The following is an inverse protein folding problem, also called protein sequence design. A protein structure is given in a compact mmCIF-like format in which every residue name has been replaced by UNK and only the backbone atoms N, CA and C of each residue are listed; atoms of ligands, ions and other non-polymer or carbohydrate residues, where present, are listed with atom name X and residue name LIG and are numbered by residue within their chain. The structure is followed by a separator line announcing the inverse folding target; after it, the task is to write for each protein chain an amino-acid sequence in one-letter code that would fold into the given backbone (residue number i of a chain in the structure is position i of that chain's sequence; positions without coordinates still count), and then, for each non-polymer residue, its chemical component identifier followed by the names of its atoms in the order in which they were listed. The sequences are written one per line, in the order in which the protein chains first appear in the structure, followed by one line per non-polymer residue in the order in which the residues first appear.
data_IF_043069815284
#
_entry.id   IF_043069815284
#
_cell.length_a   1.000
_cell.length_b   1.000
_cell.length_c   1.000
_cell.angle_alpha   90.00
_cell.angle_beta   90.00
_cell.angle_gamma   90.00
#
_symmetry.space_group_name_H-M   'P 1'
#
loop_
_entity.id
_entity.type
_entity.pdbx_description
1 polymer ?
#
# COMPACT_ATOMS: atom_id res chain seq x y z
N UNK A 1 13.60 -14.95 -15.54
CA UNK A 1 13.09 -14.01 -16.19
C UNK A 1 13.86 -12.45 -15.85
N UNK A 2 14.84 -11.89 -16.31
CA UNK A 2 14.88 -10.58 -16.07
C UNK A 2 14.15 -9.73 -17.03
N UNK A 3 12.87 -9.16 -16.63
CA UNK A 3 11.72 -8.20 -17.55
C UNK A 3 12.69 -7.14 -17.28
N UNK A 4 13.36 -7.16 -18.18
CA UNK A 4 14.61 -5.54 -17.89
C UNK A 4 13.58 -4.21 -18.47
N UNK A 5 12.56 -3.67 -17.32
CA UNK A 5 11.98 -2.59 -17.47
C UNK A 5 12.89 -1.25 -17.72
N UNK A 6 14.24 -1.80 -17.55
CA UNK A 6 14.88 -0.32 -17.79
C UNK A 6 15.54 -0.40 -19.03
N UNK A 7 14.78 -1.19 -20.39
CA UNK A 7 15.41 -0.63 -21.50
C UNK A 7 14.60 0.50 -22.43
N UNK A 8 13.45 0.97 -21.66
CA UNK A 8 13.42 2.70 -22.29
C UNK A 8 14.39 3.55 -21.82
N UNK A 9 15.49 3.44 -22.18
CA UNK A 9 16.35 5.18 -22.16
C UNK A 9 16.10 6.06 -22.77
N UNK A 10 14.31 6.47 -22.98
CA UNK A 10 13.89 7.45 -23.80
C UNK A 10 12.56 7.77 -23.33
N UNK A 11 11.86 7.56 -22.03
CA UNK A 11 10.95 8.36 -21.32
C UNK A 11 11.69 8.78 -19.91
N UNK A 12 11.72 10.28 -20.17
CA UNK A 12 11.79 11.46 -18.97
C UNK A 12 10.55 11.18 -18.29
N UNK A 13 10.74 10.13 -16.94
CA UNK A 13 10.03 9.89 -16.13
C UNK A 13 9.03 10.90 -16.01
N UNK A 14 8.93 11.70 -16.41
CA UNK A 14 7.63 13.13 -15.54
C UNK A 14 6.46 13.16 -16.49
N UNK A 15 5.16 13.13 -15.76
CA UNK A 15 4.46 13.41 -16.62
C UNK A 15 4.36 15.15 -16.44
N UNK A 16 4.49 15.65 -17.89
CA UNK A 16 4.04 16.86 -18.10
C UNK A 16 2.42 17.14 -17.97
N UNK A 17 1.89 18.24 -17.53
CA UNK A 17 0.77 18.82 -17.61
C UNK A 17 0.53 18.86 -19.45
N UNK A 18 -0.41 18.10 -19.68
CA UNK A 18 -0.75 18.27 -20.96
C UNK A 18 -1.67 19.70 -21.72
N UNK A 19 -1.34 20.62 -22.52
CA UNK A 19 -2.11 21.50 -22.48
C UNK A 19 -3.11 21.62 -23.25
N UNK A 20 -3.26 20.69 -23.84
CA UNK A 20 -4.77 20.17 -24.23
C UNK A 20 -5.76 19.86 -23.04
N UNK A 21 -5.08 19.03 -22.50
CA UNK A 21 -6.13 17.86 -21.29
C UNK A 21 -6.27 19.34 -20.16
N UNK A 22 -5.25 20.43 -19.94
CA UNK A 22 -5.69 21.05 -19.19
C UNK A 22 -6.35 22.20 -19.46
N UNK A 23 -6.85 22.46 -21.12
CA UNK A 23 -8.00 23.30 -21.40
C UNK A 23 -9.20 23.06 -21.12
N UNK A 24 -8.93 21.61 -21.30
CA UNK A 24 -10.57 20.39 -20.93
C UNK A 24 -10.83 20.02 -19.66
N UNK A 25 -9.78 19.86 -19.17
CA UNK A 25 -9.59 20.20 -17.38
C UNK A 25 -11.37 21.30 -16.63
N UNK A 26 -12.03 20.03 -16.00
CA UNK A 26 -13.19 21.19 -15.14
C UNK A 26 -12.29 22.62 -14.57
N UNK A 27 -12.34 23.70 -15.02
CA UNK A 27 -11.86 25.10 -14.56
C UNK A 27 -12.87 25.22 -13.13
N UNK A 28 -13.77 24.19 -12.59
CA UNK A 28 -15.12 24.62 -11.68
C UNK A 28 -15.04 22.97 -10.82
N UNK A 29 -14.92 23.30 -9.60
CA UNK A 29 -15.28 21.70 -8.89
C UNK A 29 -16.65 21.30 -8.41
N UNK A 30 -17.58 22.15 -8.85
CA UNK A 30 -19.23 22.15 -8.43
C UNK A 30 -19.40 22.04 -9.45
N UNK A 31 -19.59 21.12 -10.45
CA UNK A 31 -20.30 21.03 -11.71
C UNK A 31 -21.87 20.23 -11.90
N UNK A 32 -23.09 20.90 -11.29
CA UNK A 32 -24.06 20.12 -11.27
C UNK A 32 -24.75 19.41 -13.01
N UNK A 33 -24.17 19.00 -13.73
CA UNK A 33 -24.01 18.73 -14.80
C UNK A 33 -23.44 17.54 -15.37
N UNK A 34 -22.25 17.25 -14.50
CA UNK A 34 -21.65 16.03 -14.47
C UNK A 34 -22.51 14.88 -13.55
N UNK A 35 -22.32 13.87 -13.40
CA UNK A 35 -23.32 13.10 -13.10
C UNK A 35 -22.36 12.05 -12.27
N UNK A 36 -20.97 12.29 -12.51
CA UNK A 36 -19.69 11.85 -11.38
C UNK A 36 -19.64 12.99 -10.45
N UNK A 37 -20.10 14.31 -10.02
CA UNK A 37 -19.29 15.52 -9.73
C UNK A 37 -19.44 14.93 -8.02
N UNK A 38 -20.23 14.38 -7.49
CA UNK A 38 -20.56 13.64 -6.06
C UNK A 38 -19.69 12.23 -5.74
N UNK A 39 -18.81 12.16 -6.45
CA UNK A 39 -18.00 10.49 -6.40
C UNK A 39 -17.06 11.05 -5.61
N UNK A 40 -16.51 9.59 -5.36
CA UNK A 40 -14.87 9.96 -3.98
C UNK A 40 -14.13 9.61 -5.02
N UNK A 41 -12.79 9.81 -4.49
CA UNK A 41 -11.53 9.89 -5.21
C UNK A 41 -11.04 7.99 -5.52
N UNK A 42 -10.42 8.53 -6.18
CA UNK A 42 -9.40 6.39 -6.80
C UNK A 42 -8.77 6.64 -5.63
N UNK A 43 -9.34 5.53 -4.78
CA UNK A 43 -8.42 4.87 -3.58
C UNK A 43 -6.85 4.79 -3.59
N UNK A 44 -6.58 3.92 -4.44
CA UNK A 44 -5.71 3.64 -5.13
C UNK A 44 -4.26 5.13 -5.29
N UNK A 45 -4.62 6.14 -5.67
CA UNK A 45 -4.20 7.23 -5.58
C UNK A 45 -3.97 8.08 -4.46
N UNK A 46 -5.67 8.43 -3.31
CA UNK A 46 -5.52 9.18 -1.97
C UNK A 46 -5.11 8.33 -0.74
N UNK A 47 -5.00 6.97 -0.91
CA UNK A 47 -4.95 6.19 0.01
C UNK A 47 -3.57 5.83 0.79
N UNK A 48 -2.83 5.18 0.02
CA UNK A 48 -0.91 5.30 0.83
C UNK A 48 -0.68 6.52 1.14
N UNK A 49 -0.87 7.72 0.58
CA UNK A 49 -0.28 9.08 0.92
C UNK A 49 -1.52 9.74 2.70
N UNK A 50 -2.66 9.18 2.27
CA UNK A 50 -3.21 9.50 3.37
C UNK A 50 -3.10 8.09 4.96
N UNK A 51 -2.56 7.16 4.56
CA UNK A 51 -1.91 6.17 5.77
C UNK A 51 -0.82 6.31 6.06
N UNK A 52 0.15 7.08 5.04
CA UNK A 52 1.80 7.74 5.53
C UNK A 52 1.59 8.54 6.68
N UNK A 53 0.49 9.27 6.18
CA UNK A 53 -0.44 10.97 6.96
C UNK A 53 -0.83 10.24 8.36
N UNK A 54 -1.40 9.71 8.68
CA UNK A 54 -2.34 9.17 9.14
C UNK A 54 -1.04 8.68 10.34
N UNK A 55 -0.25 7.03 10.24
CA UNK A 55 0.72 6.77 10.73
C UNK A 55 1.55 7.89 11.55
N UNK A 56 2.21 8.51 10.68
CA UNK A 56 2.71 10.00 10.58
C UNK A 56 1.96 10.67 11.90
N UNK A 57 0.98 10.89 12.13
CA UNK A 57 0.36 11.64 13.17
C UNK A 57 0.33 10.88 14.35
N UNK A 58 -0.75 9.33 14.37
CA UNK A 58 -0.11 8.46 15.47
C UNK A 58 1.43 8.30 15.96
N UNK A 59 2.46 8.46 15.26
CA UNK A 59 3.99 8.42 15.83
C UNK A 59 4.22 9.78 16.03
N UNK A 60 3.56 10.98 16.02
CA UNK A 60 3.82 12.17 16.60
C UNK A 60 2.98 12.57 17.98
N UNK A 61 1.80 11.11 18.14
CA UNK A 61 1.69 11.65 19.44
C UNK A 61 2.44 11.44 20.75
N UNK A 62 2.21 12.30 21.81
CA UNK A 62 3.20 12.18 22.66
C UNK A 62 3.08 11.10 23.86
N UNK A 63 4.54 10.58 24.47
CA UNK A 63 4.25 9.60 25.18
C UNK A 63 3.88 9.76 26.59
N UNK A 64 3.75 11.03 27.16
CA UNK A 64 2.62 11.44 28.11
C UNK A 64 1.83 12.00 27.90
N UNK A 65 0.99 11.83 27.16
CA UNK A 65 -0.33 13.14 26.56
C UNK A 65 -0.89 13.12 27.85
N UNK A 66 -1.64 14.84 28.13
CA UNK A 66 -2.28 15.41 29.10
C UNK A 66 -3.69 14.95 28.02
N UNK A 67 -4.83 14.78 29.26
CA UNK A 67 -5.89 15.08 29.42
C UNK A 67 -6.69 15.50 28.21
N UNK A 68 -6.32 16.81 27.53
CA UNK A 68 -6.71 17.51 26.37
C UNK A 68 -6.24 16.83 25.42
N UNK A 69 -5.09 16.82 25.00
CA UNK A 69 -4.25 16.04 24.17
C UNK A 69 -4.90 14.54 23.88
N UNK A 70 -5.59 13.45 24.72
CA UNK A 70 -6.03 12.41 24.40
C UNK A 70 -7.20 12.84 24.02
N UNK A 71 -7.86 13.67 24.43
CA UNK A 71 -9.66 13.95 23.36
C UNK A 71 -9.09 14.56 22.32
N UNK A 72 -8.25 15.19 22.02
CA UNK A 72 -7.99 15.77 20.18
C UNK A 72 -8.01 14.63 19.58
N UNK A 73 -6.90 14.16 20.30
CA UNK A 73 -6.46 12.58 18.90
C UNK A 73 -7.83 11.74 18.98
N UNK A 74 -8.56 11.42 20.33
CA UNK A 74 -9.60 10.35 19.77
C UNK A 74 -10.82 11.54 18.94
N UNK A 75 -11.04 12.53 19.20
CA UNK A 75 -11.77 12.87 18.23
C UNK A 75 -11.58 13.44 16.94
N UNK A 76 -10.07 13.49 16.81
CA UNK A 76 -9.26 13.32 15.28
C UNK A 76 -9.79 12.44 14.67
N UNK A 77 -9.36 11.34 15.81
CA UNK A 77 -9.80 10.21 14.55
C UNK A 77 -10.91 9.41 14.11
N UNK A 78 -12.35 9.62 15.30
CA UNK A 78 -13.24 10.14 15.05
C UNK A 78 -13.82 10.14 13.82
N UNK A 79 -13.14 12.09 13.61
CA UNK A 79 -13.72 12.49 12.30
C UNK A 79 -12.91 12.45 11.51
N UNK A 80 -11.85 11.81 11.40
CA UNK A 80 -11.19 11.18 10.28
C UNK A 80 -11.96 10.44 9.26
N UNK A 81 -12.37 9.55 10.07
CA UNK A 81 -13.22 8.58 9.47
C UNK A 81 -14.49 9.09 8.76
N UNK A 82 -14.95 10.15 9.16
CA UNK A 82 -16.31 10.82 8.44
C UNK A 82 -15.81 11.72 7.30
N UNK A 83 -14.75 12.24 6.66
CA UNK A 83 -13.95 12.81 6.04
C UNK A 83 -13.19 11.79 4.77
N UNK A 84 -13.04 10.46 4.72
CA UNK A 84 -12.67 10.03 3.56
C UNK A 84 -13.49 10.08 2.81
N UNK A 85 -12.78 10.34 1.45
CA UNK A 85 -13.18 10.80 0.52
C UNK A 85 -13.99 9.39 -0.69
N UNK A 86 -14.52 8.50 0.14
CA UNK A 86 -14.57 7.25 0.18
C UNK A 86 -16.24 6.85 0.48
N UNK A 87 -17.24 6.97 0.19
CA UNK A 87 -18.52 6.41 0.70
C UNK A 87 -18.10 5.62 1.54
N UNK A 88 -17.84 4.05 0.98
CA UNK A 88 -17.80 2.90 1.93
C UNK A 88 -16.29 2.91 2.64
N UNK A 89 -15.53 3.39 2.28
CA UNK A 89 -14.37 3.69 3.60
C UNK A 89 -15.06 4.42 4.47
N UNK A 90 -15.94 5.11 4.45
CA UNK A 90 -16.27 6.44 5.66
C UNK A 90 -17.14 4.83 6.39
N UNK A 91 -18.19 4.00 5.83
CA UNK A 91 -18.91 3.19 6.27
C UNK A 91 -18.11 2.21 6.90
N UNK A 92 -16.85 1.09 6.51
CA UNK A 92 -16.02 0.36 7.22
C UNK A 92 -15.41 0.96 8.03
N UNK A 93 -14.80 2.02 8.04
CA UNK A 93 -13.80 2.88 9.12
C UNK A 93 -14.78 3.38 10.21
N UNK A 94 -16.47 3.23 10.20
CA UNK A 94 -17.23 3.94 11.57
C UNK A 94 -17.37 2.62 11.95
N UNK A 95 -17.36 1.27 11.29
CA UNK A 95 -17.68 -0.13 11.85
C UNK A 95 -16.33 -0.24 12.95
N UNK A 96 -14.99 -0.85 12.01
CA UNK A 96 -13.81 -1.21 12.41
C UNK A 96 -13.20 -0.25 13.50
N UNK A 97 -13.35 0.84 13.81
CA UNK A 97 -13.35 1.44 15.00
C UNK A 97 -14.14 1.24 16.06
N UNK A 98 -15.26 0.04 16.27
CA UNK A 98 -16.21 -0.23 17.27
C UNK A 98 -15.70 -1.73 17.87
N UNK A 99 -14.80 -2.64 16.55
CA UNK A 99 -14.83 -3.57 16.42
C UNK A 99 -13.51 -4.22 17.90
N UNK A 100 -13.84 -5.52 18.22
CA UNK A 100 -12.93 -6.12 18.79
C UNK A 100 -11.20 -5.92 18.28
N UNK A 101 -10.27 -5.59 18.98
CA UNK A 101 -9.03 -5.03 18.77
C UNK A 101 -8.38 -4.09 17.81
N UNK A 102 -10.02 -3.29 17.33
CA UNK A 102 -9.72 -2.16 16.75
C UNK A 102 -10.28 -0.59 17.38
N UNK A 103 -11.21 -1.22 18.38
CA UNK A 103 -11.90 -0.56 19.32
C UNK A 103 -11.30 0.85 19.67
N UNK A 104 -11.79 2.32 19.47
CA UNK A 104 -11.29 3.36 19.90
C UNK A 104 -11.86 4.12 20.48
N UNK A 105 -11.20 4.32 22.04
CA UNK A 105 -11.48 4.47 22.98
C UNK A 105 -10.00 5.24 23.88
N UNK A 106 -10.77 5.64 25.15
CA UNK A 106 -9.73 6.33 25.66
C UNK A 106 -8.37 5.45 26.39
N UNK A 107 -8.26 3.90 26.52
CA UNK A 107 -7.54 3.17 26.64
C UNK A 107 -6.66 3.64 25.27
N UNK A 108 -6.81 3.21 24.11
CA UNK A 108 -6.09 3.34 22.85
C UNK A 108 -5.14 4.98 22.94
N UNK A 109 -5.76 6.00 23.73
CA UNK A 109 -4.76 7.67 23.82
C UNK A 109 -3.95 7.06 24.89
N UNK A 110 -3.60 6.22 25.58
CA UNK A 110 -2.56 6.31 26.66
C UNK A 110 -1.64 6.70 26.65
N UNK A 111 -0.89 5.97 25.53
CA UNK A 111 0.35 6.61 24.78
C UNK A 111 0.51 6.61 23.47
N UNK A 112 1.56 6.93 22.97
CA UNK A 112 1.86 6.60 21.70
C UNK A 112 2.38 5.72 21.16
N UNK A 113 2.40 4.73 22.08
CA UNK A 113 2.71 3.20 21.47
C UNK A 113 1.20 2.68 21.85
N UNK A 114 0.38 2.64 22.51
CA UNK A 114 -1.49 2.45 22.44
C UNK A 114 -1.82 2.49 21.13
N UNK A 115 -1.45 3.89 21.23
CA UNK A 115 -2.20 4.58 19.63
C UNK A 115 -1.51 4.18 18.02
N UNK A 116 -0.41 3.95 18.07
CA UNK A 116 0.75 3.09 17.14
C UNK A 116 0.45 1.88 16.80
N UNK A 117 0.10 1.17 17.80
CA UNK A 117 -0.24 -0.19 17.76
C UNK A 117 -2.01 -0.32 17.28
N UNK A 118 -2.95 0.80 18.01
CA UNK A 118 -4.17 0.29 17.64
C UNK A 118 -4.49 1.01 15.68
N UNK A 119 -3.53 1.99 15.33
CA UNK A 119 -3.38 2.83 14.39
C UNK A 119 -2.84 1.00 13.53
N UNK A 120 -2.23 0.64 13.47
CA UNK A 120 -1.15 -0.55 13.18
C UNK A 120 -2.62 -1.89 12.68
N UNK A 121 -2.79 -2.33 13.61
CA UNK A 121 -4.37 -3.39 14.16
C UNK A 121 -5.24 -2.58 12.87
N UNK A 122 -5.86 -1.51 12.94
CA UNK A 122 -6.68 -0.93 11.91
C UNK A 122 -6.34 -0.64 10.48
N UNK A 123 -5.06 -0.06 10.28
CA UNK A 123 -4.53 -0.84 8.49
C UNK A 123 -4.22 -2.35 8.38
N UNK A 124 -4.23 -3.16 9.16
CA UNK A 124 -4.28 -4.22 8.86
C UNK A 124 -5.75 -5.18 8.42
N UNK A 125 -6.67 -4.26 9.39
CA UNK A 125 -7.94 -4.74 9.13
C UNK A 125 -9.23 -4.55 8.14
N UNK A 126 -8.20 -3.24 7.29
CA UNK A 126 -8.57 -2.55 6.43
C UNK A 126 -7.75 -3.54 5.03
N UNK A 127 -6.71 -3.84 5.27
CA UNK A 127 -6.03 -4.96 4.56
C UNK A 127 -6.87 -5.71 4.40
N UNK A 128 -7.09 -6.84 5.57
CA UNK A 128 -8.31 -8.13 5.33
C UNK A 128 -8.99 -7.83 4.60
N UNK A 129 -9.83 -6.42 4.57
CA UNK A 129 -11.53 -6.32 4.34
C UNK A 129 -11.01 -6.60 2.53
N UNK A 130 -9.90 -5.87 2.23
CA UNK A 130 -9.62 -5.81 0.72
C UNK A 130 -9.03 -7.04 -0.09
N UNK A 131 -8.64 -8.30 1.26
CA UNK A 131 -8.07 -9.65 1.03
C UNK A 131 -6.68 -9.14 0.31
N UNK A 132 -6.45 -8.31 0.42
CA UNK A 132 -4.75 -8.27 0.51
C UNK A 132 -3.79 -8.39 1.65
N UNK A 133 -2.78 -8.86 2.12
CA UNK A 133 -1.55 -9.10 2.81
C UNK A 133 -0.14 -8.44 2.41
N UNK A 134 0.31 -7.80 3.44
CA UNK A 134 1.53 -7.00 2.93
C UNK A 134 2.41 -7.38 3.90
N UNK A 135 2.12 -8.72 5.09
CA UNK A 135 2.98 -8.87 5.84
C UNK A 135 4.15 -8.11 6.42
N UNK A 136 3.72 -6.85 6.78
CA UNK A 136 4.32 -5.78 7.36
C UNK A 136 3.97 -6.28 9.10
N UNK A 137 4.97 -6.03 9.95
CA UNK A 137 5.13 -6.07 11.41
C UNK A 137 5.09 -5.48 12.30
N UNK A 138 4.55 -4.62 13.04
CA UNK A 138 4.71 -3.82 14.28
C UNK A 138 5.92 -2.96 14.13
N UNK A 139 6.91 -4.31 14.15
CA UNK A 139 8.60 -3.58 14.26
C UNK A 139 9.19 -2.97 13.42
N UNK A 140 8.75 -3.58 11.93
CA UNK A 140 8.89 -2.76 10.93
C UNK A 140 8.34 -0.93 11.16
N UNK A 141 7.17 -1.33 11.20
CA UNK A 141 6.62 0.08 11.01
C UNK A 141 7.42 0.76 12.06
N UNK A 142 7.64 0.71 13.26
CA UNK A 142 8.42 1.23 14.04
C UNK A 142 9.42 1.75 13.38
N UNK A 143 10.21 0.89 12.85
CA UNK A 143 11.39 0.82 12.21
C UNK A 143 11.29 2.28 11.15
N UNK A 144 10.56 2.23 10.17
CA UNK A 144 10.37 3.37 9.38
C UNK A 144 9.55 4.39 10.53
N UNK A 145 8.96 4.58 11.09
CA UNK A 145 8.66 5.63 11.06
C UNK A 145 9.55 6.52 12.34
N UNK A 146 9.90 5.51 13.26
CA UNK A 146 11.20 6.35 14.07
C UNK A 146 12.21 6.60 13.65
N UNK A 147 12.75 6.22 12.61
CA UNK A 147 13.10 7.22 12.21
C UNK A 147 13.04 8.49 10.71
N UNK A 148 12.24 8.98 10.94
CA UNK A 148 11.41 10.40 10.75
C UNK A 148 11.42 11.35 12.15
N UNK A 149 11.74 10.54 13.12
CA UNK A 149 11.95 11.33 14.36
C UNK A 149 12.74 12.43 14.34
N UNK A 150 12.85 14.07 14.54
CA UNK A 150 13.40 14.97 14.55
C UNK A 150 14.59 14.95 15.76
N UNK A 151 15.78 14.28 15.48
CA UNK A 151 16.88 14.57 16.08
C UNK A 151 17.72 16.06 15.89
N UNK A 152 17.01 16.81 16.28
CA UNK A 152 17.92 18.04 15.96
C UNK A 152 17.87 19.08 17.15
N UNK A 153 18.91 19.81 16.71
CA UNK A 153 19.20 21.00 17.57
C UNK A 153 18.21 22.05 17.64
N UNK A 154 17.57 22.61 18.54
CA UNK A 154 16.88 24.21 18.56
C UNK A 154 17.53 25.10 18.23
N UNK A 155 17.03 26.22 17.19
CA UNK A 155 18.14 26.97 17.19
C UNK A 155 16.70 28.22 17.24
N UNK A 156 16.97 29.48 17.50
CA UNK A 156 15.86 30.61 16.94
C UNK A 156 15.27 30.86 15.81
N UNK A 157 15.98 29.81 14.50
CA UNK A 157 15.12 30.18 13.22
C UNK A 157 13.94 28.23 13.41
N UNK A 158 14.45 27.91 14.12
CA UNK A 158 13.50 26.46 14.36
C UNK A 158 14.63 25.12 14.39
N UNK A 159 13.97 24.23 13.89
CA UNK A 159 15.00 22.89 14.14
C UNK A 159 15.88 22.57 13.17
N UNK A 160 16.96 22.51 13.55
CA UNK A 160 18.17 21.98 12.75
C UNK A 160 18.73 20.28 12.91
N UNK A 161 17.86 19.80 11.69
CA UNK A 161 18.53 18.28 11.52
C UNK A 161 19.91 17.71 11.02
N UNK A 162 20.55 17.15 11.27
CA UNK A 162 21.79 16.95 10.75
C UNK A 162 21.94 15.94 9.45
N UNK A 163 22.25 16.12 8.37
CA UNK A 163 22.31 15.88 7.39
C UNK A 163 21.98 14.78 7.09
N UNK A 164 23.34 13.54 7.65
CA UNK A 164 22.91 12.34 7.14
C UNK A 164 21.47 11.57 8.27
N UNK A 165 21.35 12.11 9.44
CA UNK A 165 20.17 11.39 9.84
C UNK A 165 19.25 11.94 9.05
N UNK A 166 19.14 13.24 8.27
CA UNK A 166 17.85 13.24 7.49
C UNK A 166 17.97 12.67 6.18
N UNK A 167 19.25 12.22 5.78
CA UNK A 167 19.85 11.22 4.73
C UNK A 167 18.75 10.00 4.78
N UNK A 168 19.18 9.29 5.66
CA UNK A 168 18.39 8.02 6.20
C UNK A 168 17.12 7.86 5.88
N UNK A 169 16.19 9.53 7.11
CA UNK A 169 14.91 8.95 7.34
C UNK A 169 14.20 9.15 5.63
N UNK A 170 15.01 9.94 4.68
CA UNK A 170 14.60 9.77 3.12
C UNK A 170 14.58 8.91 2.97
N UNK A 171 15.82 8.01 2.98
CA UNK A 171 16.06 6.43 2.30
C UNK A 171 14.95 5.07 2.91
N UNK A 172 14.64 6.01 4.08
CA UNK A 172 13.50 4.69 5.32
C UNK A 172 11.98 5.13 4.66
N UNK A 173 12.00 6.33 3.96
CA UNK A 173 10.51 6.81 3.43
C UNK A 173 10.38 6.13 2.06
N UNK A 174 11.44 5.56 1.66
CA UNK A 174 11.41 4.79 -0.05
C UNK A 174 11.17 3.84 0.75
N UNK A 175 10.96 2.81 2.13
CA UNK A 175 10.50 1.83 2.10
C UNK A 175 9.27 1.64 2.21
N UNK A 176 8.33 0.73 0.79
CA UNK A 176 7.45 0.40 0.41
C UNK A 176 7.07 -1.00 0.12
N UNK A 177 6.45 -1.47 0.82
CA UNK A 177 5.63 -3.39 0.99
C UNK A 177 5.15 -3.30 -0.58
N UNK A 178 5.02 -4.35 -1.02
CA UNK A 178 4.57 -4.54 -1.93
C UNK A 178 3.36 -5.91 -1.72
N UNK A 179 2.45 -6.18 -1.95
CA UNK A 179 1.01 -7.54 -1.29
C UNK A 179 2.21 -8.91 -1.60
N UNK A 180 1.88 -9.82 -0.64
CA UNK A 180 2.54 -10.99 -0.68
C UNK A 180 1.25 -12.13 -0.50
N UNK A 181 1.30 -13.32 -1.81
CA UNK A 181 0.44 -14.31 -1.70
C UNK A 181 0.83 -15.37 -1.34
N UNK A 182 0.41 -16.41 -0.70
CA UNK A 182 0.47 -17.91 -0.36
C UNK A 182 1.67 -18.61 -1.71
N UNK A 183 2.09 -19.61 -1.64
CA UNK A 183 2.90 -20.26 -2.44
C UNK A 183 2.08 -21.32 -3.28
N UNK A 184 1.11 -21.81 -2.39
CA UNK A 184 -0.07 -22.79 -3.27
C UNK A 184 -0.92 -22.01 -4.47
N UNK A 185 -0.69 -20.54 -4.54
CA UNK A 185 -1.18 -20.23 -5.45
C UNK A 185 -0.31 -20.10 -7.05
N UNK A 186 0.90 -19.75 -6.43
CA UNK A 186 1.91 -19.63 -7.12
C UNK A 186 1.73 -21.31 -8.39
N UNK A 187 1.98 -22.68 -7.61
CA UNK A 187 2.16 -23.50 -8.17
C UNK A 187 1.16 -24.23 -9.50
N UNK A 188 -0.30 -23.95 -8.87
CA UNK A 188 -1.42 -23.99 -9.12
C UNK A 188 -1.51 -23.77 -11.06
N UNK A 189 -0.36 -22.62 -11.22
CA UNK A 189 -0.64 -21.56 -12.17
C UNK A 189 0.46 -21.90 -13.27
N UNK A 190 1.28 -22.90 -12.85
CA UNK A 190 2.40 -23.50 -13.80
C UNK A 190 2.43 -23.51 -15.33
N UNK A 191 1.22 -24.10 -15.06
CA UNK A 191 0.91 -24.71 -16.86
C UNK A 191 0.76 -23.47 -17.84
N UNK A 192 -0.27 -22.64 -16.89
CA UNK A 192 -0.66 -21.31 -17.72
C UNK A 192 0.95 -20.62 -17.72
N UNK A 193 1.49 -20.32 -16.68
CA UNK A 193 2.97 -20.11 -16.81
C UNK A 193 3.73 -20.20 -18.45
N UNK A 194 3.86 -21.33 -18.43
CA UNK A 194 4.39 -22.03 -20.07
C UNK A 194 3.34 -21.50 -21.19
N UNK A 195 2.32 -21.55 -20.86
CA UNK A 195 1.47 -20.97 -22.27
C UNK A 195 1.88 -19.36 -23.00
N UNK A 196 2.10 -18.56 -22.16
CA UNK A 196 2.65 -17.66 -21.78
C UNK A 196 4.52 -17.40 -22.00
N UNK A 197 4.89 -18.39 -22.03
CA UNK A 197 6.86 -18.31 -22.37
C UNK A 197 7.36 -18.27 -21.15
N UNK A 198 6.65 -18.44 -19.68
CA UNK A 198 7.69 -17.90 -19.01
C UNK A 198 8.46 -18.95 -18.52
N UNK A 199 9.20 -19.31 -18.99
CA UNK A 199 10.05 -21.00 -18.84
C UNK A 199 10.61 -21.21 -17.67
N UNK A 200 10.95 -20.27 -16.83
CA UNK A 200 11.74 -20.16 -15.54
C UNK A 200 10.94 -19.53 -14.44
N UNK A 201 9.85 -19.54 -14.75
CA UNK A 201 8.19 -19.23 -13.75
C UNK A 201 8.73 -20.34 -12.50
N UNK A 202 8.82 -21.49 -12.19
CA UNK A 202 9.06 -22.12 -10.91
C UNK A 202 10.56 -22.04 -10.25
N UNK A 203 11.26 -21.88 -11.00
CA UNK A 203 12.84 -21.45 -10.47
C UNK A 203 12.46 -19.68 -9.49
N UNK A 204 12.01 -18.85 -9.80
CA UNK A 204 11.48 -17.51 -9.54
C UNK A 204 11.15 -18.35 -8.10
N UNK A 205 9.93 -18.63 -8.19
CA UNK A 205 8.93 -18.86 -7.13
C UNK A 205 9.73 -19.76 -5.92
N UNK A 206 10.75 -20.72 -6.32
CA UNK A 206 11.35 -21.43 -5.56
C UNK A 206 12.28 -20.57 -4.85
N UNK A 207 12.89 -19.00 -5.87
CA UNK A 207 14.16 -18.33 -5.23
C UNK A 207 13.32 -17.56 -4.44
N UNK A 208 12.18 -16.90 -4.50
CA UNK A 208 11.60 -15.86 -3.47
C UNK A 208 10.94 -16.65 -2.35
N UNK A 209 10.43 -18.16 -2.38
CA UNK A 209 9.82 -18.90 -1.31
C UNK A 209 11.24 -19.13 -0.20
N UNK A 210 12.03 -19.15 -0.70
CA UNK A 210 13.47 -19.39 0.34
C UNK A 210 14.16 -18.31 1.01
N UNK A 211 13.28 -16.85 0.70
CA UNK A 211 13.96 -15.84 1.20
C UNK A 211 13.56 -14.78 2.21
N UNK A 212 14.03 -14.49 3.19
CA UNK A 212 13.58 -13.82 4.30
C UNK A 212 13.27 -12.16 4.33
N UNK A 213 12.24 -11.57 4.81
CA UNK A 213 10.91 -10.63 4.52
C UNK A 213 12.33 -9.12 4.20
N UNK A 214 13.50 -9.14 5.13
CA UNK A 214 14.30 -8.26 5.38
C UNK A 214 15.50 -8.69 4.67
N UNK A 215 16.12 -9.46 3.41
CA UNK A 215 17.01 -9.27 2.98
C UNK A 215 16.69 -8.38 2.09
N UNK A 216 18.13 -7.99 1.24
CA UNK A 216 18.63 -7.01 0.21
C UNK A 216 17.56 -7.26 -0.98
N UNK A 217 17.56 -8.93 -1.35
CA UNK A 217 16.87 -9.43 -1.96
C UNK A 217 14.89 -9.22 -2.09
N UNK A 218 14.69 -9.13 -1.45
CA UNK A 218 13.42 -9.15 -0.72
C UNK A 218 12.97 -8.18 -0.76
N UNK A 219 13.84 -6.89 -0.72
CA UNK A 219 13.72 -5.40 -0.93
C UNK A 219 13.69 -5.12 -2.54
N UNK A 220 14.73 -5.51 -3.21
CA UNK A 220 14.35 -5.34 -4.67
C UNK A 220 13.15 -6.21 -5.46
N UNK A 221 13.00 -6.86 -4.69
CA UNK A 221 10.94 -8.16 -4.95
C UNK A 221 10.54 -6.74 -4.81
N UNK A 222 10.34 -6.48 -3.45
CA UNK A 222 8.88 -5.52 -3.25
C UNK A 222 9.25 -4.06 -4.51
N UNK A 223 10.59 -3.70 -4.81
CA UNK A 223 10.73 -2.65 -5.53
C UNK A 223 10.38 -3.10 -7.35
N UNK A 224 10.73 -4.43 -7.94
CA UNK A 224 10.27 -4.97 -9.04
C UNK A 224 8.85 -5.15 -8.73
N UNK A 225 8.01 -5.41 -8.28
CA UNK A 225 7.04 -5.95 -8.20
C UNK A 225 5.96 -4.60 -8.76
N UNK A 226 6.63 -3.23 -7.49
CA UNK A 226 6.04 -2.60 -7.40
C UNK A 226 6.32 -1.31 -8.70
N UNK A 227 7.48 -1.64 -9.53
CA UNK A 227 7.49 -1.22 -11.05
C UNK A 227 6.57 -1.31 -12.15
N UNK A 228 6.24 -3.54 -11.65
CA UNK A 228 5.23 -3.88 -12.57
C UNK A 228 4.13 -3.11 -12.54
N UNK A 229 3.76 -2.95 -10.88
CA UNK A 229 2.15 -2.70 -10.87
C UNK A 229 1.81 -1.46 -11.41
N UNK A 230 2.61 -0.21 -10.85
CA UNK A 230 2.32 0.82 -11.16
C UNK A 230 2.54 1.11 -13.88
N UNK A 231 3.45 0.32 -13.78
CA UNK A 231 3.95 -0.29 -15.34
C UNK A 231 1.80 -0.52 -15.89
N UNK A 232 1.45 -1.33 -14.96
CA UNK A 232 0.22 -1.99 -15.40
C UNK A 232 -0.86 -0.99 -15.05
N UNK A 233 -0.83 -0.19 -13.89
CA UNK A 233 -1.81 0.84 -13.41
C UNK A 233 -2.00 2.03 -14.46
N UNK A 234 -0.27 2.30 -15.20
CA UNK A 234 -0.01 3.79 -16.11
C UNK A 234 -0.64 3.08 -17.72
N UNK A 235 -0.90 1.86 -17.46
CA UNK A 235 -1.31 1.70 -19.13
C UNK A 235 -2.38 1.00 -19.00
N UNK A 236 -3.32 0.47 -17.71
CA UNK A 236 -4.34 0.08 -18.05
C UNK A 236 -4.95 -1.30 -18.28
N UNK A 237 -3.02 -1.79 -17.82
CA UNK A 237 -3.06 -3.66 -17.98
C UNK A 237 -3.90 -4.24 -17.24
N UNK A 238 -4.99 -4.91 -17.66
CA UNK A 238 -5.95 -6.07 -16.93
C UNK A 238 -5.53 -6.98 -15.94
N UNK A 239 -5.09 -7.65 -14.81
CA UNK A 239 -4.66 -8.40 -14.12
C UNK A 239 -5.53 -9.87 -14.57
N UNK A 240 -6.90 -9.95 -14.95
CA UNK A 240 -7.02 -11.16 -15.57
C UNK A 240 -7.14 -10.59 -17.06
N UNK A 241 -7.16 -12.07 -18.05
CA UNK A 241 -7.01 -11.99 -19.08
C UNK A 241 -8.61 -12.16 -19.68
N UNK A 242 -9.06 -12.59 -20.86
CA UNK A 242 -10.83 -12.99 -21.32
C UNK A 242 -11.03 -13.99 -21.18
N UNK A 243 -10.11 -14.80 -20.48
CA UNK A 243 -9.97 -16.13 -19.98
C UNK A 243 -10.64 -16.44 -18.11
N UNK A 244 -10.49 -15.16 -17.68
CA UNK A 244 -10.47 -15.02 -16.15
C UNK A 244 -9.15 -16.01 -15.94
N UNK A 245 -8.10 -15.68 -16.74
CA UNK A 245 -6.41 -15.83 -16.25
C UNK A 245 -5.71 -15.02 -15.94
N UNK A 246 -4.47 -15.26 -14.99
CA UNK A 246 -3.74 -14.32 -14.89
C UNK A 246 -2.76 -13.44 -16.16
N UNK A 247 -3.16 -12.32 -16.49
CA UNK A 247 -2.39 -11.43 -17.65
C UNK A 247 -0.49 -11.99 -17.23
N UNK A 248 0.33 -11.87 -18.64
CA UNK A 248 1.23 -11.98 -18.62
C UNK A 248 2.17 -11.26 -17.33
N UNK A 249 1.50 -9.79 -17.04
CA UNK A 249 2.36 -9.12 -16.49
C UNK A 249 1.70 -9.42 -14.61
N UNK A 250 0.63 -10.43 -14.84
CA UNK A 250 -0.16 -10.54 -13.45
C UNK A 250 0.80 -12.06 -13.36
N UNK A 251 1.33 -12.99 -14.26
CA UNK A 251 1.99 -14.11 -14.32
C UNK A 251 3.73 -13.27 -13.32
N UNK A 252 4.06 -12.47 -14.03
CA UNK A 252 5.35 -12.19 -13.87
C UNK A 252 4.99 -12.22 -11.82
N UNK A 253 4.37 -11.17 -11.44
CA UNK A 253 3.97 -10.70 -10.45
C UNK A 253 4.14 -12.03 -9.56
N UNK A 254 3.05 -12.83 -9.49
CA UNK A 254 3.29 -14.08 -9.33
C UNK A 254 4.36 -14.89 -8.71
N UNK A 255 4.98 -15.02 -10.29
CA UNK A 255 5.94 -15.59 -9.62
C UNK A 255 7.39 -15.08 -8.73
N UNK A 256 6.79 -13.73 -7.88
CA UNK A 256 7.80 -13.51 -7.19
C UNK A 256 6.92 -13.09 -5.81
N UNK A 257 5.70 -14.14 -5.66
CA UNK A 257 4.82 -14.29 -4.43
C UNK A 257 4.35 -12.73 -4.29
N UNK A 258 3.42 -12.35 -5.63
CA UNK A 258 3.16 -11.57 -5.44
C UNK A 258 1.64 -11.00 -6.55
N UNK A 259 0.37 -10.52 -6.21
CA UNK A 259 -0.51 -10.59 -7.16
C UNK A 259 -1.68 -9.28 -6.68
N UNK A 260 -2.09 -8.34 -7.93
CA UNK A 260 -2.90 -7.52 -7.85
C UNK A 260 -4.01 -7.75 -7.68
N UNK A 261 -4.43 -8.99 -7.47
CA UNK A 261 -5.82 -9.97 -7.00
C UNK A 261 -5.67 -9.90 -5.54
N UNK A 262 -7.19 -9.92 -5.16
CA UNK A 262 -7.64 -9.88 -4.33
C UNK A 262 -7.48 -11.41 -3.93
N UNK A 263 -7.56 -11.92 -2.33
CA UNK A 263 -7.34 -13.41 -2.20
C UNK A 263 -8.72 -13.91 -2.51
N UNK A 264 -9.78 -13.63 -2.65
CA UNK A 264 -11.19 -13.74 -2.85
C UNK A 264 -10.81 -14.52 -4.79
N UNK A 265 -10.46 -13.70 -5.34
CA UNK A 265 -10.65 -13.73 -6.78
C UNK A 265 -8.90 -15.53 -6.56
N UNK A 266 -8.23 -15.34 -5.88
CA UNK A 266 -6.99 -15.88 -6.13
C UNK A 266 -7.68 -17.44 -5.21
N UNK A 267 -8.54 -17.57 -4.68
CA UNK A 267 -9.28 -18.71 -4.16
C UNK A 267 -9.83 -19.17 -5.04
N UNK A 268 -10.68 -18.10 -5.98
CA UNK A 268 -11.44 -18.83 -7.19
C UNK A 268 -10.82 -19.71 -8.17
N UNK A 269 -9.31 -19.34 -8.53
CA UNK A 269 -8.49 -19.42 -9.22
C UNK A 269 -8.06 -20.37 -8.90
N UNK A 270 -7.93 -20.92 -7.87
CA UNK A 270 -7.00 -22.00 -7.15
C UNK A 270 -8.15 -23.25 -7.26
N UNK A 271 -9.37 -22.62 -6.87
CA UNK A 271 -10.53 -23.80 -6.61
C UNK A 271 -10.64 -24.76 -8.61
N UNK A 272 -10.46 -23.40 -9.46
CA UNK A 272 -10.91 -23.51 -10.73
C UNK A 272 -9.72 -24.40 -11.20
N UNK A 273 -8.15 -24.67 -11.16
CA UNK A 273 -7.44 -25.19 -11.68
C UNK A 273 -6.92 -26.36 -10.61
N UNK A 274 -6.71 -26.32 -9.54
CA UNK A 274 -6.68 -27.53 -8.77
C UNK A 274 -7.37 -28.70 -8.85
N UNK A 275 -8.78 -28.21 -9.12
CA UNK A 275 -10.15 -29.86 -9.67
C UNK A 275 -9.68 -29.69 -10.81
N UNK A 276 -9.01 -29.69 -11.84
CA UNK A 276 -8.70 -30.14 -12.95
C UNK A 276 -7.61 -31.00 -13.27
N UNK A 277 -6.88 -31.51 -12.53
CA UNK A 277 -5.65 -32.60 -11.78
C UNK A 277 -6.22 -34.04 -11.42
#
# INVERSE_FOLDING_TARGET
MIVNVNKDKKNSACIHIDPIELIEAPGKTNDPTNPDSNNGLITSIWGPPCWETFHSITFGYPIKPTQEQKNDYLNFFVFFGKVLPCSYCRISYAEFIKEPGTFLDMRTMESRETLTKWGFELHNRVNKKLGVNYGETYQEMCYKFESYRAKCTKTDKGCLMPLDIKAKSYQKAKIIRSPIIDIKYCYVLKEHAKTLGLINYNEYVDYFSKLTRNTIEWGDRDCNTRHIINYMRKNGINALDENGLPSFYEMILISMLCSTLDTTKLDILYERLHGQD
#
